data_IF_957381321493
#
_entry.id   IF_957381321493
#
_cell.length_a   1.000
_cell.length_b   1.000
_cell.length_c   1.000
_cell.angle_alpha   90.00
_cell.angle_beta   90.00
_cell.angle_gamma   90.00
#
_symmetry.space_group_name_H-M   'P 1'
#
loop_
_entity.id
_entity.type
_entity.pdbx_description
1 polymer ?
#
# COMPACT_ATOMS: atom_id res chain seq x y z
N UNK A 1 3.58 -5.91 17.63
CA UNK A 1 3.17 -6.65 16.30
C UNK A 1 2.72 -5.87 15.52
N UNK A 2 3.22 -5.69 14.39
CA UNK A 2 2.61 -4.97 12.82
C UNK A 2 1.18 -6.05 12.35
N UNK A 3 0.17 -5.59 12.22
CA UNK A 3 -1.02 -6.11 11.34
C UNK A 3 -0.29 -6.33 9.90
N UNK A 4 -0.38 -7.42 9.26
CA UNK A 4 -0.36 -7.21 7.76
C UNK A 4 -1.76 -7.56 7.46
N UNK A 5 -2.33 -6.05 6.98
CA UNK A 5 -3.86 -6.09 5.90
C UNK A 5 -3.82 -5.76 4.59
N UNK A 6 -2.66 -6.23 4.08
CA UNK A 6 -2.47 -6.60 2.57
C UNK A 6 -1.41 -7.61 1.94
N UNK A 7 -1.83 -8.54 1.75
CA UNK A 7 -0.81 -9.20 0.73
C UNK A 7 -0.62 -8.74 -1.02
N UNK A 8 0.50 -8.64 -0.96
CA UNK A 8 0.63 -8.15 -2.73
C UNK A 8 1.85 -8.90 -3.47
N UNK A 9 1.66 -8.80 -4.72
CA UNK A 9 3.04 -8.97 -5.61
C UNK A 9 3.15 -8.26 -6.35
N UNK A 10 4.36 -7.97 -6.73
CA UNK A 10 5.57 -6.76 -7.20
C UNK A 10 5.51 -7.25 -8.56
N UNK A 11 5.12 -6.33 -9.94
CA UNK A 11 5.46 -7.06 -10.79
C UNK A 11 6.38 -6.09 -11.43
N UNK A 12 7.39 -6.42 -12.74
CA UNK A 12 8.04 -5.95 -13.41
C UNK A 12 7.82 -4.72 -13.75
N UNK A 13 6.96 -4.22 -14.10
CA UNK A 13 6.62 -3.03 -14.58
C UNK A 13 5.95 -1.73 -13.40
N UNK A 14 6.71 -2.62 -11.76
CA UNK A 14 6.94 -1.76 -10.99
C UNK A 14 5.43 -1.43 -10.09
N UNK A 15 4.26 -2.29 -10.45
CA UNK A 15 2.57 -2.40 -10.29
C UNK A 15 2.98 -3.36 -9.27
N UNK A 16 2.01 -2.83 -7.73
CA UNK A 16 2.11 -4.19 -7.17
C UNK A 16 0.64 -4.58 -7.13
N UNK A 17 0.30 -5.91 -7.23
CA UNK A 17 -1.07 -6.24 -7.37
C UNK A 17 -1.46 -7.38 -6.23
N UNK A 18 -2.43 -7.75 -5.63
CA UNK A 18 -3.20 -8.44 -4.55
C UNK A 18 -4.25 -8.04 -3.56
N UNK A 19 -4.28 -8.80 -2.47
CA UNK A 19 -5.62 -8.41 -1.63
C UNK A 19 -5.42 -7.52 -0.30
N UNK A 20 -6.17 -6.79 -0.24
CA UNK A 20 -6.57 -6.31 1.01
C UNK A 20 -7.39 -6.84 1.76
N UNK A 21 -7.10 -7.08 3.26
CA UNK A 21 -8.32 -7.95 3.66
C UNK A 21 -7.97 -7.30 4.92
N UNK A 22 -9.34 -7.08 5.94
CA UNK A 22 -9.72 -7.24 7.31
C UNK A 22 -10.73 -8.28 7.43
N UNK A 23 -11.11 -8.03 8.37
CA UNK A 23 -12.55 -8.78 9.06
C UNK A 23 -13.51 -8.75 8.41
N UNK A 24 -13.80 -7.44 7.42
CA UNK A 24 -14.97 -6.80 7.17
C UNK A 24 -14.91 -6.89 5.49
N UNK A 25 -13.51 -6.94 4.98
CA UNK A 25 -12.88 -6.60 3.51
C UNK A 25 -12.20 -7.34 3.10
N UNK A 26 -12.68 -7.93 1.92
CA UNK A 26 -11.71 -8.61 1.01
C UNK A 26 -11.35 -8.06 -0.92
N UNK A 27 -10.68 -7.68 -1.00
CA UNK A 27 -10.71 -6.11 -1.78
C UNK A 27 -9.30 -6.88 -2.70
N UNK A 28 -9.59 -7.21 -3.81
CA UNK A 28 -8.43 -7.14 -5.00
C UNK A 28 -7.82 -5.56 -5.01
N UNK A 29 -6.74 -5.38 -4.76
CA UNK A 29 -6.34 -3.79 -5.06
C UNK A 29 -4.62 -3.83 -6.26
N UNK A 30 -4.82 -3.11 -6.41
CA UNK A 30 -3.64 -2.43 -7.53
C UNK A 30 -2.92 -1.11 -7.36
N UNK A 31 -1.42 -1.18 -6.45
CA UNK A 31 -0.86 -0.07 -6.51
C UNK A 31 -0.04 0.17 -7.35
N UNK A 32 -0.21 1.43 -7.98
CA UNK A 32 0.04 2.11 -9.40
C UNK A 32 0.75 2.85 -9.46
N UNK A 33 2.46 2.97 -10.10
CA UNK A 33 3.25 4.20 -9.80
C UNK A 33 2.34 5.84 -10.55
N UNK A 34 2.44 6.31 -10.05
CA UNK A 34 1.93 8.39 -10.23
C UNK A 34 2.82 8.25 -11.64
N UNK A 35 2.59 8.26 -12.49
CA UNK A 35 3.73 8.82 -14.13
C UNK A 35 3.38 10.13 -14.02
N UNK A 36 1.95 10.94 -13.37
CA UNK A 36 1.99 12.25 -13.31
C UNK A 36 1.28 12.85 -12.81
N UNK A 37 3.02 12.72 -11.57
CA UNK A 37 3.10 13.77 -9.88
C UNK A 37 2.93 15.10 -10.78
N UNK A 38 1.71 15.63 -9.84
CA UNK A 38 1.67 17.43 -9.96
C UNK A 38 2.41 18.28 -8.95
N UNK A 39 2.65 17.50 -8.12
CA UNK A 39 4.24 18.43 -7.12
C UNK A 39 4.70 16.90 -6.17
N UNK A 40 5.50 17.72 -5.48
CA UNK A 40 5.95 16.37 -4.50
C UNK A 40 5.38 15.97 -3.03
N UNK A 41 4.22 16.69 -3.26
CA UNK A 41 3.17 16.44 -2.11
C UNK A 41 1.93 15.23 -2.57
N UNK A 42 2.50 15.09 -4.04
CA UNK A 42 1.22 14.35 -4.68
C UNK A 42 1.60 12.96 -4.36
N UNK A 43 1.09 11.61 -4.58
CA UNK A 43 1.48 10.43 -4.20
C UNK A 43 2.31 9.97 -5.43
N UNK A 44 3.01 9.16 -4.71
CA UNK A 44 3.90 8.45 -5.94
C UNK A 44 3.27 7.01 -6.86
N UNK A 45 1.98 6.67 -5.61
CA UNK A 45 1.36 5.48 -6.05
C UNK A 45 -0.39 6.12 -5.92
N UNK A 46 -0.97 5.38 -6.97
CA UNK A 46 -2.42 5.26 -6.24
C UNK A 46 -2.98 3.75 -6.02
N UNK A 47 -3.51 3.59 -5.38
CA UNK A 47 -4.05 2.60 -4.94
C UNK A 47 -5.63 2.26 -5.54
N UNK A 48 -5.96 1.09 -6.44
CA UNK A 48 -6.90 0.98 -6.63
C UNK A 48 -7.97 -0.37 -6.78
N UNK A 49 -9.21 -0.32 -6.73
CA UNK A 49 -9.96 -1.53 -6.63
C UNK A 49 -9.75 -2.04 -8.24
N UNK A 50 -9.37 -3.00 -7.84
CA UNK A 50 -9.47 -3.53 -9.53
C UNK A 50 -10.54 -4.14 -10.39
N UNK A 51 -11.56 -4.49 -9.11
CA UNK A 51 -12.81 -4.44 -10.00
C UNK A 51 -13.69 -3.47 -10.28
N UNK A 52 -13.94 -2.74 -9.45
CA UNK A 52 -14.57 -1.78 -10.12
C UNK A 52 -13.52 -0.25 -10.49
N UNK A 53 -12.19 -0.15 -10.43
CA UNK A 53 -11.47 0.99 -10.85
C UNK A 53 -11.32 1.84 -10.00
N UNK A 54 -12.28 2.03 -9.06
CA UNK A 54 -12.20 3.03 -7.84
C UNK A 54 -10.85 3.42 -7.51
N UNK A 55 -10.24 4.73 -6.90
CA UNK A 55 -9.16 4.83 -5.96
C UNK A 55 -9.64 5.04 -4.66
N UNK A 56 -9.14 3.98 -4.03
CA UNK A 56 -9.10 3.29 -2.43
C UNK A 56 -7.81 4.23 -1.83
N UNK A 57 -7.10 4.66 -1.99
CA UNK A 57 -5.66 5.09 -1.52
C UNK A 57 -4.80 5.46 -2.13
N UNK A 58 -3.55 5.96 -2.10
CA UNK A 58 -2.68 6.35 -2.03
C UNK A 58 -1.14 5.62 -1.49
N UNK A 59 0.45 6.16 -2.16
CA UNK A 59 1.40 5.97 -1.64
C UNK A 59 2.42 6.66 -1.91
N UNK A 60 3.50 6.96 -0.93
CA UNK A 60 4.08 8.09 -0.83
C UNK A 60 5.60 7.13 -0.31
N UNK A 61 6.33 7.65 -1.28
CA UNK A 61 8.00 7.07 -0.83
C UNK A 61 8.54 8.28 0.22
N UNK A 62 8.65 7.39 1.45
CA UNK A 62 9.19 8.25 3.00
C UNK A 62 10.67 7.36 3.14
N UNK A 63 11.45 8.36 3.75
CA UNK A 63 12.50 8.07 4.27
C UNK A 63 12.51 8.17 5.77
N UNK A 64 12.70 7.15 6.13
CA UNK A 64 12.50 7.11 7.88
C UNK A 64 13.81 7.87 8.47
N UNK A 65 12.80 8.90 9.62
CA UNK A 65 14.06 9.88 10.07
C UNK A 65 14.94 8.55 10.72
N UNK A 66 15.00 7.19 11.73
CA UNK A 66 15.34 7.22 12.55
C UNK A 66 16.83 6.27 11.80
N UNK A 67 16.42 5.45 11.13
CA UNK A 67 17.04 4.77 9.82
C UNK A 67 17.37 4.99 8.78
N UNK A 68 17.13 5.64 7.97
CA UNK A 68 17.54 6.45 6.61
C UNK A 68 16.87 5.75 5.79
N UNK A 69 16.35 4.19 6.09
CA UNK A 69 15.52 3.64 4.62
C UNK A 69 14.64 4.40 4.01
N UNK A 70 14.27 4.09 3.08
CA UNK A 70 13.41 4.22 1.94
C UNK A 70 12.14 2.93 2.48
N UNK A 71 10.52 3.76 2.33
CA UNK A 71 9.76 2.56 2.69
C UNK A 71 8.58 3.61 1.96
N UNK A 72 7.48 2.31 1.36
CA UNK A 72 6.36 3.07 0.81
C UNK A 72 5.56 3.25 1.87
N UNK A 73 5.14 4.61 2.49
CA UNK A 73 3.89 3.97 3.04
C UNK A 73 2.56 4.96 2.41
N UNK A 74 1.33 3.85 3.08
CA UNK A 74 0.51 3.80 2.36
C UNK A 74 -1.15 4.39 3.13
N UNK A 75 -1.70 5.00 2.61
CA UNK A 75 -3.15 5.74 2.98
C UNK A 75 -4.04 4.83 1.94
N UNK A 76 -4.79 4.51 2.85
CA UNK A 76 -6.39 3.37 2.19
C UNK A 76 -7.70 4.39 3.07
N UNK A 77 -8.44 4.41 2.09
CA UNK A 77 -9.32 5.47 2.80
C UNK A 77 -10.87 4.90 1.96
N UNK A 78 -11.69 4.41 2.63
CA UNK A 78 -13.37 4.33 1.93
C UNK A 78 -14.37 4.28 3.04
N UNK A 79 -15.48 4.80 2.44
CA UNK A 79 -16.56 4.75 3.41
C UNK A 79 -16.93 3.26 4.87
N UNK A 80 -16.42 2.10 4.33
CA UNK A 80 -16.83 0.91 5.40
C UNK A 80 -15.18 0.95 5.64
N UNK A 81 -14.48 1.32 6.05
CA UNK A 81 -13.10 1.29 6.96
C UNK A 81 -12.70 2.21 7.76
N UNK A 82 -13.31 3.65 6.96
CA UNK A 82 -12.46 5.06 7.28
C UNK A 82 -11.29 5.26 6.95
N UNK A 83 -9.96 5.98 7.52
CA UNK A 83 -8.89 6.21 7.13
C UNK A 83 -7.80 5.10 7.94
N UNK A 84 -7.23 4.29 7.17
CA UNK A 84 -6.11 3.49 7.45
C UNK A 84 -4.84 4.22 6.73
N UNK A 85 -3.56 3.55 7.91
CA UNK A 85 -2.22 3.80 7.37
C UNK A 85 -1.61 2.94 7.72
N UNK A 86 -1.15 2.17 6.57
CA UNK A 86 0.34 1.14 6.57
C UNK A 86 1.46 1.60 5.85
N UNK A 87 2.31 0.26 5.85
CA UNK A 87 3.53 0.80 5.32
C UNK A 87 3.74 -0.79 4.47
N UNK A 88 4.40 -0.40 3.20
CA UNK A 88 5.03 -1.30 2.43
C UNK A 88 5.87 -2.21 2.99
N UNK A 89 6.27 -3.30 2.97
CA UNK A 89 6.87 -4.26 3.73
C UNK A 89 7.82 -5.69 2.85
N UNK A 90 8.49 -6.25 2.73
CA UNK A 90 8.56 -7.31 2.53
C UNK A 90 8.33 -8.92 3.28
N UNK A 91 7.25 -9.16 2.60
CA UNK A 91 6.88 -10.58 2.88
C UNK A 91 7.43 -11.75 3.45
N UNK A 92 6.89 -12.13 4.42
CA UNK A 92 7.94 -13.37 5.16
C UNK A 92 8.23 -14.18 4.17
N UNK A 93 8.82 -15.12 4.33
CA UNK A 93 9.39 -16.63 3.52
C UNK A 93 10.48 -16.20 2.44
N UNK A 94 10.67 -15.50 2.29
CA UNK A 94 11.56 -14.99 1.83
C UNK A 94 11.78 -14.61 -0.45
N UNK A 95 10.34 -14.48 -0.40
CA UNK A 95 10.58 -14.19 -1.78
C UNK A 95 10.40 -13.04 -2.17
N UNK A 96 11.53 -12.14 -2.80
CA UNK A 96 11.76 -11.05 -3.25
C UNK A 96 10.54 -9.93 -3.94
N UNK A 97 9.07 -10.35 -4.65
CA UNK A 97 8.87 -10.06 -5.62
C UNK A 97 7.21 -10.41 -4.20
N UNK A 98 7.36 -10.76 -3.30
CA UNK A 98 5.98 -11.13 -2.10
C UNK A 98 6.50 -9.28 -1.12
N UNK A 99 5.38 -8.61 -1.52
CA UNK A 99 4.80 -7.67 -0.29
C UNK A 99 3.73 -7.28 0.36
N UNK A 100 3.80 -7.10 1.96
CA UNK A 100 2.57 -6.87 3.02
C UNK A 100 2.52 -5.38 2.98
N UNK A 101 1.18 -4.98 3.54
CA UNK A 101 1.00 -3.78 4.12
C UNK A 101 0.98 -4.11 5.69
N UNK A 102 1.60 -3.59 6.13
CA UNK A 102 1.90 -3.75 7.40
C UNK A 102 1.02 -2.54 7.70
N UNK A 103 -0.38 -2.67 9.35
CA UNK A 103 -1.12 -1.54 9.49
C UNK A 103 0.04 -0.49 10.82
N UNK A 104 -0.16 0.51 11.00
CA UNK A 104 0.06 1.29 11.32
C UNK A 104 -0.88 1.69 12.38
N UNK A 105 -1.06 0.97 14.04
CA UNK A 105 -2.01 0.98 14.42
C UNK A 105 -2.07 2.68 15.15
N UNK A 106 -3.09 3.70 14.85
CA UNK A 106 -2.81 4.96 15.56
C UNK A 106 -3.07 4.80 17.25
N UNK A 107 -2.32 4.67 17.91
CA UNK A 107 -1.63 4.94 19.05
C UNK A 107 -2.08 6.37 19.90
#
# INVERSE_FOLDING_TARGET
MATTIATLTQKNDGSLEGIFATIRVNAPIAIIPNTNKASEEAPDYRIIHKKTGFEIGAGWNRIARQTGEEYLSVKLEAPEIGVIFGNLAPAPGGEPNRKVILWNNPA
#
